data_IF_877940248492
#
_entry.id   IF_877940248492
#
_cell.length_a   1.000
_cell.length_b   1.000
_cell.length_c   1.000
_cell.angle_alpha   90.00
_cell.angle_beta   90.00
_cell.angle_gamma   90.00
#
_symmetry.space_group_name_H-M   'P 1'
#
loop_
_entity.id
_entity.type
_entity.pdbx_description
1 polymer ?
#
# COMPACT_ATOMS: atom_id res chain seq x y z
N UNK A 1 16.69 -33.85 21.21
CA UNK A 1 16.67 -32.47 21.04
C UNK A 1 15.82 -31.91 19.64
N UNK A 2 14.58 -31.21 20.54
CA UNK A 2 13.70 -30.45 19.46
C UNK A 2 14.45 -29.53 18.55
N UNK A 3 14.58 -29.70 17.25
CA UNK A 3 15.61 -28.10 16.21
C UNK A 3 14.53 -27.18 16.80
N UNK A 4 15.35 -25.91 16.64
CA UNK A 4 14.31 -24.60 16.87
C UNK A 4 13.60 -24.79 15.28
N UNK A 5 12.17 -23.98 15.75
CA UNK A 5 11.50 -24.33 13.96
C UNK A 5 11.45 -23.11 13.18
N UNK A 6 11.75 -23.45 12.12
CA UNK A 6 13.15 -22.13 11.37
C UNK A 6 11.58 -21.62 10.16
N UNK A 7 9.97 -21.82 10.81
CA UNK A 7 9.12 -21.07 10.13
C UNK A 7 8.69 -19.79 10.51
N UNK A 8 9.35 -19.30 11.55
CA UNK A 8 9.11 -18.22 12.07
C UNK A 8 9.00 -16.64 11.19
N UNK A 9 10.27 -17.03 10.89
CA UNK A 9 10.27 -15.72 9.46
C UNK A 9 9.75 -16.23 8.43
N UNK A 10 9.11 -16.99 7.99
CA UNK A 10 8.18 -17.66 6.80
C UNK A 10 6.57 -16.85 7.48
N UNK A 11 6.91 -16.97 8.75
CA UNK A 11 5.06 -16.80 9.33
C UNK A 11 5.05 -14.95 8.90
N UNK A 12 6.02 -14.22 9.07
CA UNK A 12 5.59 -12.87 8.96
C UNK A 12 6.24 -12.07 7.71
N UNK A 13 7.13 -13.48 6.60
CA UNK A 13 7.63 -12.81 5.91
C UNK A 13 6.02 -13.10 4.41
N UNK A 14 5.57 -14.05 4.30
CA UNK A 14 4.37 -14.21 3.65
C UNK A 14 3.46 -13.38 3.04
N UNK A 15 3.03 -12.46 4.48
CA UNK A 15 1.71 -11.66 4.41
C UNK A 15 2.59 -10.25 3.57
N UNK A 16 4.00 -10.11 4.59
CA UNK A 16 4.66 -9.22 3.65
C UNK A 16 4.95 -9.46 1.96
N UNK A 17 5.09 -10.06 1.60
CA UNK A 17 5.44 -10.57 0.47
C UNK A 17 3.85 -10.26 -0.01
N UNK A 18 2.85 -10.94 0.30
CA UNK A 18 1.53 -10.60 -0.38
C UNK A 18 0.87 -9.47 0.08
N UNK A 19 1.36 -8.92 0.48
CA UNK A 19 0.98 -7.50 0.37
C UNK A 19 1.85 -6.75 -0.63
N UNK A 20 3.26 -7.24 -0.62
CA UNK A 20 3.98 -6.24 -2.14
C UNK A 20 3.71 -6.58 -3.10
N UNK A 21 3.82 -7.82 -3.36
CA UNK A 21 3.34 -8.32 -4.87
C UNK A 21 2.29 -7.64 -4.84
N UNK A 22 0.93 -8.14 -4.24
CA UNK A 22 -0.48 -8.03 -4.66
C UNK A 22 -0.24 -6.46 -5.23
N UNK A 23 0.51 -5.30 -4.63
CA UNK A 23 0.86 -3.82 -4.10
C UNK A 23 0.94 -3.68 -5.76
N UNK A 24 1.95 -4.17 -5.98
CA UNK A 24 2.97 -3.80 -7.38
C UNK A 24 2.48 -4.61 -8.39
N UNK A 25 1.51 -5.69 -8.38
CA UNK A 25 1.03 -6.18 -9.51
C UNK A 25 -0.44 -5.11 -9.69
N UNK A 26 -0.99 -4.65 -9.03
CA UNK A 26 -1.59 -4.07 -9.62
C UNK A 26 -1.30 -2.24 -10.31
N UNK A 27 -0.30 -1.65 -9.29
CA UNK A 27 0.21 -0.41 -9.76
C UNK A 27 0.78 -1.14 -11.09
N UNK A 28 1.31 -2.24 -11.53
CA UNK A 28 1.74 -2.81 -13.03
C UNK A 28 0.83 -2.83 -13.85
N UNK A 29 -0.93 -3.23 -13.65
CA UNK A 29 -2.20 -3.00 -14.44
C UNK A 29 -2.10 -1.75 -14.75
N UNK A 30 -2.14 -0.90 -13.72
CA UNK A 30 -2.52 0.87 -14.02
C UNK A 30 -1.62 1.16 -15.19
N UNK A 31 -0.61 0.66 -14.86
CA UNK A 31 0.69 0.98 -15.97
C UNK A 31 -0.11 0.71 -17.26
N UNK A 32 -0.18 -0.57 -17.53
CA UNK A 32 -0.31 -1.07 -18.77
C UNK A 32 -1.78 -0.67 -19.62
N UNK A 33 -2.86 -0.66 -18.46
CA UNK A 33 -4.44 -0.07 -19.12
C UNK A 33 -4.55 1.36 -19.60
N UNK A 34 -2.84 2.34 -19.05
CA UNK A 34 -3.50 3.77 -19.66
C UNK A 34 -4.18 3.99 -19.18
N UNK A 35 -4.54 4.16 -17.81
CA UNK A 35 -5.68 5.32 -16.77
C UNK A 35 -5.27 6.42 -17.41
N UNK A 36 -6.23 7.40 -17.14
CA UNK A 36 -6.63 8.79 -17.82
C UNK A 36 -5.37 9.38 -16.59
N UNK A 37 -4.58 10.80 -17.20
CA UNK A 37 -4.34 11.15 -16.03
C UNK A 37 -5.40 11.46 -14.60
N UNK A 38 -5.51 11.69 -13.89
CA UNK A 38 -5.81 12.71 -12.52
C UNK A 38 -6.56 11.74 -11.82
N UNK A 39 -6.79 10.20 -12.07
CA UNK A 39 -6.83 8.89 -11.63
C UNK A 39 -6.40 7.77 -11.28
N UNK A 40 -4.83 7.72 -10.92
CA UNK A 40 -4.09 7.09 -10.81
C UNK A 40 -4.26 7.44 -9.12
N UNK A 41 -4.15 5.70 -9.20
CA UNK A 41 -4.21 5.48 -7.28
C UNK A 41 -3.36 6.43 -6.35
N UNK A 42 -2.05 6.53 -6.78
CA UNK A 42 -1.13 7.91 -6.18
C UNK A 42 -2.08 9.09 -5.91
N UNK A 43 -2.80 9.32 -7.18
CA UNK A 43 -2.93 10.86 -6.66
C UNK A 43 -4.14 10.69 -6.18
N UNK A 44 -5.01 9.73 -5.59
CA UNK A 44 -5.90 9.48 -5.31
C UNK A 44 -5.90 9.71 -3.75
N UNK A 45 -4.85 8.78 -3.30
CA UNK A 45 -4.11 8.36 -2.15
C UNK A 45 -3.68 9.82 -1.79
N UNK A 46 -2.90 10.86 -2.57
CA UNK A 46 -2.75 12.09 -2.41
C UNK A 46 -3.86 13.10 -1.66
N UNK A 47 -4.86 13.33 -2.66
CA UNK A 47 -5.63 13.37 -2.37
C UNK A 47 -6.73 13.75 -1.46
N UNK A 48 -6.70 12.36 -0.82
CA UNK A 48 -7.45 12.06 0.49
C UNK A 48 -6.35 12.43 1.74
N UNK A 49 -5.04 11.92 1.82
CA UNK A 49 -3.73 12.34 2.55
C UNK A 49 -3.85 13.92 2.84
N UNK A 50 -4.13 15.37 1.85
CA UNK A 50 -4.41 16.22 2.08
C UNK A 50 -5.90 16.49 2.71
N UNK A 51 -6.43 16.00 2.19
CA UNK A 51 -8.31 16.16 2.56
C UNK A 51 -7.99 15.69 4.44
N UNK A 52 -7.17 14.67 4.54
CA UNK A 52 -7.26 14.98 5.73
C UNK A 52 -5.89 15.90 6.90
N UNK A 53 -5.18 15.95 6.39
CA UNK A 53 -4.46 17.09 6.37
C UNK A 53 -5.28 18.44 6.81
N UNK A 54 -5.85 19.08 5.93
CA UNK A 54 -7.14 20.10 6.02
C UNK A 54 -7.73 19.99 7.02
N UNK A 55 -8.13 18.76 7.37
CA UNK A 55 -9.48 18.75 8.11
C UNK A 55 -9.06 18.61 9.32
N UNK A 56 -7.64 18.29 9.60
CA UNK A 56 -6.85 17.87 11.16
C UNK A 56 -6.46 19.63 11.42
N UNK A 57 -6.38 20.73 10.12
CA UNK A 57 -5.70 22.05 10.61
C UNK A 57 -6.65 23.07 11.31
N UNK A 58 -7.91 22.55 10.51
CA UNK A 58 -9.83 23.06 10.73
C UNK A 58 -10.30 22.93 12.18
N UNK A 59 -9.47 21.60 12.89
CA UNK A 59 -9.56 20.99 14.27
C UNK A 59 -8.76 22.23 15.07
N UNK A 60 -7.76 22.39 14.99
CA UNK A 60 -6.84 23.35 15.16
C UNK A 60 -6.64 24.77 15.62
N UNK A 61 -8.05 25.52 15.10
CA UNK A 61 -8.25 26.93 15.19
C UNK A 61 -9.10 27.16 16.24
#
# INVERSE_FOLDING_TARGET
MVKPNPFLLGRFLDPLFALTVGTMSYYSYEKRVGRAEGHSLNELVWKRVERIRAGNQSRRI
#
